data_IF_731438867370
#
_entry.id   IF_731438867370
#
_cell.length_a   1.000
_cell.length_b   1.000
_cell.length_c   1.000
_cell.angle_alpha   90.00
_cell.angle_beta   90.00
_cell.angle_gamma   90.00
#
_symmetry.space_group_name_H-M   'P 1'
#
loop_
_entity.id
_entity.type
_entity.pdbx_description
1 polymer ?
#
# COMPACT_ATOMS: atom_id res chain seq x y z
N UNK A 1 4.81 8.63 -13.06
CA UNK A 1 3.55 8.37 -12.46
C UNK A 1 2.35 9.21 -12.38
N UNK A 2 1.10 9.02 -12.83
CA UNK A 2 -0.26 9.54 -13.03
C UNK A 2 -0.44 10.96 -12.16
N UNK A 3 -0.20 10.61 -10.69
CA UNK A 3 -0.30 11.55 -9.45
C UNK A 3 -0.64 13.22 -9.97
N UNK A 4 -1.33 13.99 -9.59
CA UNK A 4 -1.28 14.95 -9.50
C UNK A 4 -1.48 15.77 -8.30
N UNK A 5 -2.15 16.82 -8.67
CA UNK A 5 -2.25 18.12 -7.17
C UNK A 5 -3.36 17.35 -6.25
N UNK A 6 -4.06 16.50 -6.50
CA UNK A 6 -5.46 15.76 -5.82
C UNK A 6 -5.32 14.60 -6.52
N UNK A 7 -5.16 13.13 -5.24
CA UNK A 7 -4.96 12.15 -6.23
C UNK A 7 -6.30 11.18 -4.42
N UNK A 8 -7.05 10.55 -4.96
CA UNK A 8 -7.84 9.53 -4.50
C UNK A 8 -6.79 8.11 -3.85
N UNK A 9 -7.06 7.46 -3.33
CA UNK A 9 -5.97 7.22 -3.00
C UNK A 9 -6.75 5.73 -2.06
N UNK A 10 -6.54 4.11 -2.48
CA UNK A 10 -7.41 3.49 -1.92
C UNK A 10 -6.56 2.03 -1.87
N UNK A 11 -6.08 1.51 -0.80
CA UNK A 11 -5.30 0.15 -0.29
C UNK A 11 -6.37 -1.02 -0.64
N UNK A 12 -5.87 -2.14 -1.13
CA UNK A 12 -6.61 -3.14 -1.22
C UNK A 12 -5.71 -4.51 -0.12
N UNK A 13 -6.22 -4.66 0.73
CA UNK A 13 -5.47 -5.56 1.41
C UNK A 13 -5.16 -7.12 0.48
N UNK A 14 -3.80 -7.70 0.98
CA UNK A 14 -3.52 -8.81 0.11
C UNK A 14 -4.37 -9.93 0.13
N UNK A 15 -5.61 -9.88 0.93
CA UNK A 15 -6.43 -11.46 1.07
C UNK A 15 -7.76 -10.77 0.68
N UNK A 16 -8.14 -9.11 0.61
CA UNK A 16 -9.05 -8.79 -0.55
C UNK A 16 -9.10 -8.88 -1.66
N UNK A 17 -10.25 -8.92 -2.55
CA UNK A 17 -10.38 -9.21 -3.86
C UNK A 17 -10.49 -7.85 -4.28
N UNK A 18 -9.80 -7.37 -5.50
CA UNK A 18 -10.33 -5.97 -6.03
C UNK A 18 -11.07 -6.59 -7.21
N UNK A 19 -12.40 -5.99 -7.32
CA UNK A 19 -13.79 -6.20 -8.27
C UNK A 19 -13.83 -4.89 -9.13
N UNK A 20 -14.63 -5.08 -10.00
CA UNK A 20 -14.92 -4.08 -11.06
C UNK A 20 -16.24 -3.26 -9.47
N UNK A 21 -16.54 -3.24 -8.49
CA UNK A 21 -16.97 -2.87 -8.15
C UNK A 21 -16.80 -1.62 -7.38
N UNK A 22 -15.36 -1.99 -6.99
CA UNK A 22 -14.36 -1.83 -6.18
C UNK A 22 -13.77 -0.50 -6.57
N UNK A 23 -13.68 -1.07 -7.91
CA UNK A 23 -12.66 0.29 -9.26
C UNK A 23 -13.92 1.45 -9.41
N UNK A 24 -15.03 1.06 -9.51
CA UNK A 24 -16.14 2.41 -9.67
C UNK A 24 -16.48 3.10 -8.26
N UNK A 25 -16.38 2.36 -7.03
CA UNK A 25 -16.59 3.04 -6.07
C UNK A 25 -15.70 3.95 -5.79
N UNK A 26 -14.30 3.75 -6.00
CA UNK A 26 -13.19 4.61 -5.87
C UNK A 26 -13.66 5.70 -6.83
N UNK A 27 -13.57 5.10 -8.28
CA UNK A 27 -13.91 6.57 -8.71
C UNK A 27 -14.84 7.13 -8.57
N UNK A 28 -16.09 7.03 -7.89
CA UNK A 28 -17.07 7.20 -7.60
C UNK A 28 -16.99 8.34 -6.03
N UNK A 29 -15.97 7.92 -5.24
CA UNK A 29 -15.38 8.64 -3.66
C UNK A 29 -14.64 9.36 -4.91
N UNK A 30 -13.87 9.81 -5.81
CA UNK A 30 -12.96 10.54 -6.19
C UNK A 30 -13.97 11.86 -6.99
N UNK A 31 -15.04 11.44 -7.57
CA UNK A 31 -16.60 12.41 -8.09
C UNK A 31 -17.11 12.80 -6.98
N UNK A 32 -17.23 12.26 -6.02
CA UNK A 32 -17.71 13.19 -4.54
C UNK A 32 -16.74 13.51 -4.18
N UNK A 33 -15.47 13.26 -3.82
CA UNK A 33 -14.43 14.46 -3.49
C UNK A 33 -14.51 15.51 -4.16
N UNK A 34 -14.61 15.57 -5.83
CA UNK A 34 -14.57 16.71 -6.65
C UNK A 34 -15.65 18.10 -6.28
N UNK A 35 -16.99 17.18 -5.89
CA UNK A 35 -18.49 17.59 -5.84
C UNK A 35 -18.13 18.21 -4.54
N UNK A 36 -17.85 18.23 -3.29
CA UNK A 36 -17.50 18.31 -2.33
C UNK A 36 -16.59 19.63 -1.99
N UNK A 37 -15.97 20.61 -2.90
CA UNK A 37 -15.44 21.46 -2.70
C UNK A 37 -15.92 22.55 -1.75
N UNK A 38 -15.70 23.97 -1.32
CA UNK A 38 -16.01 25.03 -0.78
C UNK A 38 -16.60 25.54 -1.54
N UNK A 39 -16.15 25.70 -2.64
CA UNK A 39 -16.46 26.64 -3.63
C UNK A 39 -16.61 26.09 -4.72
N UNK A 40 -17.40 26.70 -6.23
CA UNK A 40 -17.01 25.84 -7.54
C UNK A 40 -16.03 25.94 -8.00
N UNK A 41 -15.71 24.50 -8.78
CA UNK A 41 -14.65 23.80 -9.31
C UNK A 41 -13.13 23.95 -8.14
N UNK A 42 -13.11 24.33 -7.21
CA UNK A 42 -12.55 24.29 -5.93
C UNK A 42 -11.71 23.37 -6.20
N UNK A 43 -11.61 21.67 -6.25
CA UNK A 43 -10.99 20.91 -7.42
C UNK A 43 -11.50 20.34 -8.78
N UNK A 44 -10.16 21.00 -9.84
CA UNK A 44 -10.43 20.89 -10.90
C UNK A 44 -10.30 19.44 -11.38
N UNK A 45 -11.32 19.27 -12.22
CA UNK A 45 -11.02 17.88 -12.55
C UNK A 45 -9.56 17.41 -13.52
N UNK A 46 -9.09 18.21 -13.78
CA UNK A 46 -8.12 17.72 -14.39
C UNK A 46 -6.60 17.61 -13.46
N UNK A 47 -7.28 18.05 -12.45
CA UNK A 47 -5.97 17.97 -11.59
C UNK A 47 -6.03 16.62 -10.26
N UNK A 48 -6.71 16.33 -10.86
CA UNK A 48 -7.63 14.90 -10.26
C UNK A 48 -7.06 13.47 -10.31
N UNK A 49 -6.92 12.38 -9.62
CA UNK A 49 -6.21 11.27 -10.27
C UNK A 49 -6.51 10.49 -8.92
N UNK A 50 -7.10 9.11 -9.59
CA UNK A 50 -7.26 7.83 -8.80
C UNK A 50 -5.24 6.77 -9.03
N UNK A 51 -5.48 6.32 -7.49
CA UNK A 51 -4.79 5.40 -7.53
C UNK A 51 -5.24 4.44 -6.54
N UNK A 52 -4.92 2.55 -7.20
CA UNK A 52 -5.19 1.90 -6.40
C UNK A 52 -4.13 0.92 -6.15
N UNK A 53 -4.21 0.70 -4.77
CA UNK A 53 -2.95 -0.46 -4.55
C UNK A 53 -3.53 -2.05 -4.35
N UNK A 54 -2.57 -2.68 -4.28
CA UNK A 54 -2.85 -4.26 -4.60
C UNK A 54 -2.20 -4.60 -4.49
N UNK A 55 -1.44 -5.97 -3.63
CA UNK A 55 -0.50 -7.14 -3.91
C UNK A 55 -0.47 -7.79 -5.13
N UNK A 56 -1.79 -8.14 -5.93
CA UNK A 56 -1.62 -9.34 -6.96
C UNK A 56 -2.13 -8.83 -7.80
N UNK A 57 -1.96 -8.90 -9.39
CA UNK A 57 -2.69 -8.59 -10.40
C UNK A 57 -3.92 -8.69 -10.53
N UNK A 58 -5.09 -8.09 -10.58
CA UNK A 58 -6.67 -8.26 -10.78
C UNK A 58 -7.31 -8.69 -12.18
N UNK A 59 -7.06 -9.82 -12.73
CA UNK A 59 -7.13 -10.40 -14.29
C UNK A 59 -8.59 -9.91 -14.65
N UNK A 60 -9.31 -10.81 -14.04
CA UNK A 60 -10.49 -9.97 -13.99
C UNK A 60 -11.52 -8.51 -14.07
N UNK A 61 -11.09 -8.27 -13.06
CA UNK A 61 -11.18 -6.93 -13.44
C UNK A 61 -10.80 -5.97 -14.69
N UNK A 62 -9.61 -6.23 -14.94
CA UNK A 62 -8.84 -5.54 -15.89
C UNK A 62 -9.69 -6.27 -17.46
N UNK A 63 -9.63 -7.44 -17.23
CA UNK A 63 -10.60 -7.98 -18.50
C UNK A 63 -12.29 -7.19 -18.85
N UNK A 64 -12.92 -7.02 -17.62
CA UNK A 64 -14.25 -6.45 -17.61
C UNK A 64 -13.84 -4.86 -17.95
N UNK A 65 -13.21 -3.99 -17.65
CA UNK A 65 -12.95 -2.52 -17.73
C UNK A 65 -12.36 -2.87 -19.38
N UNK A 66 -11.53 -3.68 -20.05
CA UNK A 66 -11.62 -3.64 -21.46
C UNK A 66 -12.59 -4.07 -22.03
N UNK A 67 -13.48 -4.63 -21.50
CA UNK A 67 -14.81 -4.72 -22.27
C UNK A 67 -15.95 -4.10 -21.86
N UNK A 68 -15.83 -2.85 -21.26
CA UNK A 68 -16.56 -1.77 -21.27
C UNK A 68 -15.76 -0.47 -21.95
N UNK A 69 -14.73 -1.05 -22.87
CA UNK A 69 -14.06 0.45 -23.62
C UNK A 69 -12.90 0.84 -22.84
N UNK A 70 -12.61 0.43 -22.16
CA UNK A 70 -11.60 1.03 -21.00
C UNK A 70 -10.20 1.03 -21.75
N UNK A 71 -8.81 1.71 -21.75
CA UNK A 71 -7.61 1.40 -22.07
C UNK A 71 -6.92 1.50 -20.77
N UNK A 72 -6.62 -0.15 -20.96
CA UNK A 72 -5.33 -0.71 -19.75
C UNK A 72 -4.07 -0.64 -20.02
N UNK A 73 -3.14 0.08 -20.17
CA UNK A 73 -1.91 0.00 -20.55
C UNK A 73 -0.68 -0.19 -19.33
N UNK A 74 0.29 -1.05 -19.22
CA UNK A 74 1.22 -1.31 -18.16
C UNK A 74 1.95 -0.37 -19.12
N UNK A 75 2.47 0.82 -17.98
CA UNK A 75 3.33 1.89 -18.32
C UNK A 75 4.81 1.42 -18.00
N UNK A 76 4.97 0.79 -16.31
CA UNK A 76 5.96 0.79 -16.12
C UNK A 76 5.31 -0.85 -15.57
N UNK A 77 6.59 -1.93 -14.87
CA UNK A 77 6.33 -3.50 -14.37
C UNK A 77 5.62 -2.94 -13.05
N UNK A 78 4.20 -3.48 -12.73
CA UNK A 78 3.34 -3.07 -11.90
C UNK A 78 2.36 -2.32 -12.13
N UNK A 79 2.48 -1.28 -12.56
CA UNK A 79 1.72 0.53 -12.89
C UNK A 79 0.92 0.12 -14.37
N UNK A 80 -0.30 0.29 -13.91
CA UNK A 80 -1.21 -0.05 -15.47
C UNK A 80 -2.14 1.07 -15.24
N UNK A 81 -1.63 2.20 -16.52
CA UNK A 81 -2.88 3.07 -16.34
C UNK A 81 -4.21 2.54 -16.92
N UNK A 82 -5.08 3.42 -16.39
CA UNK A 82 -6.28 3.35 -17.05
C UNK A 82 -7.11 4.16 -17.53
N UNK A 83 -7.31 4.73 -18.45
CA UNK A 83 -7.84 6.09 -19.42
C UNK A 83 -8.81 5.32 -20.02
N UNK A 84 -9.45 6.10 -21.06
CA UNK A 84 -10.85 6.48 -21.66
C UNK A 84 -11.82 6.53 -21.12
N UNK A 85 -13.30 7.12 -20.98
CA UNK A 85 -14.16 6.82 -20.62
C UNK A 85 -14.26 6.82 -18.92
N UNK A 86 -13.14 7.48 -18.56
CA UNK A 86 -12.79 7.96 -17.01
C UNK A 86 -13.12 9.64 -17.32
N UNK A 87 -13.22 10.17 -16.04
CA UNK A 87 -13.73 11.81 -16.02
C UNK A 87 -12.28 12.32 -15.75
N UNK A 88 -11.35 11.34 -15.29
CA UNK A 88 -9.67 11.44 -14.86
C UNK A 88 -9.18 10.01 -14.94
N UNK A 89 -7.77 10.44 -14.44
CA UNK A 89 -7.03 9.31 -15.15
C UNK A 89 -6.71 8.20 -13.70
N UNK A 90 -6.77 7.21 -13.71
CA UNK A 90 -6.50 6.04 -13.29
C UNK A 90 -4.94 5.19 -13.26
N UNK A 91 -5.04 5.06 -11.95
CA UNK A 91 -3.39 3.69 -11.85
C UNK A 91 -4.09 2.96 -11.19
N UNK A 92 -3.90 1.52 -11.34
CA UNK A 92 -3.79 0.19 -10.67
C UNK A 92 -1.93 -0.09 -10.56
N UNK A 93 -2.25 0.23 -8.75
CA UNK A 93 -0.38 -0.45 -8.58
C UNK A 93 -0.38 -2.07 -8.14
N UNK A 94 0.13 -2.96 -8.73
CA UNK A 94 0.00 -4.30 -8.52
C UNK A 94 2.07 -4.48 -7.63
N UNK A 95 2.02 -4.64 -6.23
CA UNK A 95 3.07 -4.50 -5.49
C UNK A 95 3.70 -5.35 -6.02
N UNK A 96 3.76 -6.31 -6.46
CA UNK A 96 3.87 -7.63 -6.21
C UNK A 96 5.14 -7.27 -7.73
N UNK A 97 4.07 -6.97 -8.45
CA UNK A 97 5.16 -6.81 -9.60
C UNK A 97 6.05 -5.67 -10.14
N UNK A 98 6.03 -4.61 -9.14
CA UNK A 98 6.51 -3.22 -8.97
C UNK A 98 8.26 -3.69 -9.13
N UNK A 99 8.78 -3.07 -9.89
CA UNK A 99 10.45 -2.80 -9.96
C UNK A 99 11.55 -3.31 -8.69
N UNK A 100 11.95 -4.15 -8.36
CA UNK A 100 12.56 -4.44 -7.03
C UNK A 100 13.30 -3.11 -6.43
N UNK A 101 14.67 -2.45 -7.46
CA UNK A 101 15.24 -1.73 -7.48
C UNK A 101 15.15 0.30 -7.09
N UNK A 102 13.27 0.24 -6.80
CA UNK A 102 12.76 1.24 -7.41
C UNK A 102 11.75 1.83 -6.20
N UNK A 103 10.69 0.38 -6.09
CA UNK A 103 9.40 0.57 -5.34
C UNK A 103 9.47 -0.21 -4.14
N UNK A 104 10.87 -0.43 -3.40
CA UNK A 104 10.66 -1.76 -2.11
C UNK A 104 9.73 -1.17 -0.81
N UNK A 105 9.25 0.46 -0.99
CA UNK A 105 8.49 0.59 0.47
C UNK A 105 7.14 0.22 -0.26
N UNK A 106 6.91 0.11 -1.46
CA UNK A 106 5.79 -0.19 -2.02
C UNK A 106 5.59 -2.22 -1.77
N UNK A 107 6.65 -2.31 -2.19
CA UNK A 107 6.70 -4.12 -2.30
C UNK A 107 6.34 -4.58 -0.93
N UNK A 108 6.64 -4.18 0.48
CA UNK A 108 6.38 -4.54 1.70
C UNK A 108 4.76 -4.72 2.24
N UNK A 109 4.07 -3.91 1.13
CA UNK A 109 2.68 -4.07 1.15
C UNK A 109 2.14 -4.86 0.75
N UNK A 110 2.72 -6.32 0.58
CA UNK A 110 2.33 -7.36 -0.05
C UNK A 110 2.16 -8.65 0.68
N UNK A 111 1.61 -9.83 0.95
CA UNK A 111 1.64 -10.81 1.82
C UNK A 111 2.55 -11.65 1.39
N UNK A 112 3.27 -11.55 0.08
CA UNK A 112 4.72 -12.01 0.11
C UNK A 112 5.75 -11.06 -0.32
N UNK A 113 6.20 -10.55 0.76
CA UNK A 113 7.27 -8.93 0.66
C UNK A 113 8.24 -9.90 0.85
N UNK A 114 9.93 -9.79 0.33
CA UNK A 114 11.28 -10.57 0.52
C UNK A 114 11.48 -9.78 1.56
N UNK A 115 12.42 -10.67 2.44
CA UNK A 115 13.36 -9.90 3.41
C UNK A 115 13.98 -9.49 3.31
N UNK A 116 14.67 -8.93 2.35
CA UNK A 116 15.50 -8.14 1.64
C UNK A 116 14.88 -6.57 1.24
N UNK A 117 13.77 -6.69 0.65
CA UNK A 117 12.49 -5.31 0.95
C UNK A 117 12.70 -4.68 2.33
N UNK A 118 12.09 -5.54 3.34
CA UNK A 118 11.83 -5.38 4.64
C UNK A 118 13.02 -4.23 5.05
N UNK A 119 13.95 -5.24 5.56
CA UNK A 119 15.53 -5.03 5.50
C UNK A 119 16.27 -3.57 5.21
N UNK A 120 15.53 -2.91 3.75
CA UNK A 120 16.09 -2.25 3.23
C UNK A 120 15.21 -0.95 3.95
N UNK A 121 13.63 -1.40 3.46
CA UNK A 121 12.79 -0.42 3.89
C UNK A 121 13.05 0.21 5.50
N UNK A 122 13.13 -0.85 6.51
CA UNK A 122 13.66 -0.41 7.70
C UNK A 122 15.50 0.29 8.44
N UNK A 123 16.03 0.36 7.21
CA UNK A 123 17.58 1.31 7.53
C UNK A 123 17.25 2.55 6.71
N UNK A 124 16.23 2.55 5.68
CA UNK A 124 15.60 3.90 4.79
C UNK A 124 14.82 4.55 6.08
N UNK A 125 14.03 4.00 6.75
CA UNK A 125 13.30 4.31 8.16
C UNK A 125 14.43 5.64 9.24
N UNK A 126 15.13 4.71 9.54
CA UNK A 126 16.30 5.21 9.88
C UNK A 126 16.30 6.65 9.77
N UNK A 127 16.50 7.30 8.36
CA UNK A 127 17.02 8.31 8.41
C UNK A 127 15.54 9.37 8.29
N UNK A 128 14.74 8.93 8.23
CA UNK A 128 13.22 9.41 8.42
C UNK A 128 12.95 10.19 9.68
N UNK A 129 13.08 11.37 9.71
CA UNK A 129 12.96 12.26 11.65
C UNK A 129 11.65 13.06 11.22
N UNK A 130 11.24 13.38 10.27
CA UNK A 130 9.79 14.33 10.73
C UNK A 130 8.83 13.47 11.41
N UNK A 131 8.29 14.29 12.23
CA UNK A 131 6.75 13.14 12.93
C UNK A 131 5.85 13.06 11.89
N UNK A 132 5.77 13.25 10.25
CA UNK A 132 4.73 13.32 9.58
C UNK A 132 5.67 11.60 8.73
N UNK A 133 6.57 11.61 8.65
CA UNK A 133 7.49 10.20 8.30
C UNK A 133 7.16 9.31 9.39
N UNK A 134 7.08 9.65 10.83
CA UNK A 134 7.31 8.30 11.48
C UNK A 134 5.55 8.25 12.16
N UNK A 135 4.72 8.79 11.63
CA UNK A 135 3.16 7.74 10.96
C UNK A 135 3.23 7.61 9.99
N UNK A 136 3.60 7.88 9.09
CA UNK A 136 3.31 7.17 7.61
C UNK A 136 4.52 5.58 7.71
N UNK A 137 5.57 5.67 8.51
CA UNK A 137 6.31 5.03 8.65
C UNK A 137 5.53 3.53 9.77
N UNK A 138 4.66 3.85 10.63
CA UNK A 138 3.99 3.32 11.23
C UNK A 138 2.62 2.89 10.96
N UNK A 139 2.36 3.84 9.76
CA UNK A 139 0.88 3.06 8.84
C UNK A 139 1.63 2.14 8.01
N UNK A 140 2.31 2.14 7.25
CA UNK A 140 3.15 1.36 6.39
C UNK A 140 3.12 -0.15 6.71
N UNK A 141 4.66 -0.03 8.48
CA UNK A 141 4.38 -1.13 9.40
C UNK A 141 3.78 -2.03 9.73
N UNK A 142 2.42 -1.28 10.13
CA UNK A 142 1.29 -2.44 10.81
C UNK A 142 0.77 -2.95 9.68
N UNK A 143 0.11 -2.75 8.26
CA UNK A 143 -0.11 -3.17 7.28
C UNK A 143 1.03 -4.41 6.85
N UNK A 144 2.56 -4.18 7.03
CA UNK A 144 3.03 -5.05 6.38
C UNK A 144 3.41 -6.16 7.22
N UNK A 145 3.64 -5.70 8.62
CA UNK A 145 4.09 -6.67 9.91
C UNK A 145 2.77 -7.67 9.89
N UNK A 146 1.12 -7.15 9.65
CA UNK A 146 0.27 -8.03 9.62
C UNK A 146 0.40 -9.19 8.51
N UNK A 147 0.46 -8.43 7.08
CA UNK A 147 0.30 -9.12 6.17
C UNK A 147 1.65 -10.53 5.66
N UNK A 148 3.10 -10.65 7.05
CA UNK A 148 4.01 -11.09 7.17
C UNK A 148 4.35 -11.38 8.01
N UNK A 149 3.93 -11.93 9.04
CA UNK A 149 3.69 -11.83 10.39
C UNK A 149 5.02 -12.66 10.83
N UNK A 150 5.49 -13.82 9.85
CA UNK A 150 6.29 -14.65 10.53
C UNK A 150 7.61 -14.46 9.92
N UNK A 151 7.87 -13.48 8.83
CA UNK A 151 8.88 -13.20 8.17
C UNK A 151 9.44 -12.23 9.15
N UNK A 152 8.56 -11.33 9.36
CA UNK A 152 8.83 -10.34 10.70
C UNK A 152 9.44 -10.79 11.43
N UNK A 153 8.67 -11.77 12.64
CA UNK A 153 9.05 -12.84 13.40
C UNK A 153 11.26 -13.13 13.59
N UNK A 154 11.17 -13.66 11.99
CA UNK A 154 12.75 -14.03 11.64
C UNK A 154 14.09 -12.54 11.73
N UNK A 155 13.16 -11.61 11.32
CA UNK A 155 13.81 -10.56 11.27
C UNK A 155 14.25 -9.88 12.56
N UNK A 156 13.46 -10.15 13.55
CA UNK A 156 13.30 -9.68 15.13
C UNK A 156 14.31 -10.84 15.17
N UNK A 157 15.16 -11.77 15.37
CA UNK A 157 16.00 -12.57 15.43
C UNK A 157 17.30 -12.48 15.41
N UNK A 158 16.98 -11.49 14.03
CA UNK A 158 18.44 -11.16 14.03
C UNK A 158 18.36 -9.52 14.13
N UNK A 159 19.95 -9.25 14.87
CA UNK A 159 20.49 -8.71 15.55
C UNK A 159 19.63 -6.86 15.38
N UNK A 160 19.54 -6.83 14.16
CA UNK A 160 19.34 -5.52 13.61
C UNK A 160 17.91 -5.09 13.33
N UNK A 161 17.38 -4.70 14.25
CA UNK A 161 15.82 -3.96 14.33
C UNK A 161 15.98 -2.78 14.40
N UNK A 162 15.64 -2.10 13.59
CA UNK A 162 15.38 -0.22 13.92
C UNK A 162 14.03 0.27 15.35
N UNK A 163 14.31 1.38 15.18
CA UNK A 163 13.25 1.88 16.65
C UNK A 163 12.04 1.65 16.55
N UNK A 164 11.71 2.15 15.07
CA UNK A 164 10.11 1.78 14.57
C UNK A 164 9.73 0.64 14.89
N UNK A 165 10.11 -0.32 14.36
CA UNK A 165 9.67 -1.84 14.70
C UNK A 165 9.39 -2.16 15.92
N UNK A 166 10.57 -1.94 16.48
CA UNK A 166 10.73 -2.12 18.38
C UNK A 166 9.53 -1.81 19.18
N UNK A 167 8.88 -0.26 18.59
CA UNK A 167 8.00 0.07 19.27
C UNK A 167 6.44 -0.31 19.00
N UNK A 168 6.43 -0.42 17.99
CA UNK A 168 5.18 -1.33 16.67
C UNK A 168 5.37 -2.90 17.37
N UNK A 169 6.16 -3.42 18.20
CA UNK A 169 6.23 -4.98 18.25
C UNK A 169 6.36 -5.08 19.90
N UNK A 170 6.28 -3.80 20.80
CA UNK A 170 6.53 -3.85 22.11
C UNK A 170 5.35 -4.64 22.67
N UNK A 171 3.87 -4.31 22.54
CA UNK A 171 3.15 -5.47 23.11
C UNK A 171 3.25 -6.97 22.57
N UNK A 172 3.35 -7.09 21.62
CA UNK A 172 3.96 -8.53 21.42
C UNK A 172 5.67 -8.84 21.91
N UNK A 173 6.50 -8.28 22.13
CA UNK A 173 7.42 -8.19 23.23
C UNK A 173 7.29 -8.96 24.54
N UNK A 174 6.26 -8.23 24.93
CA UNK A 174 5.61 -8.48 26.38
C UNK A 174 5.21 -9.43 26.56
N UNK A 175 4.26 -9.54 26.20
CA UNK A 175 3.29 -10.91 26.30
C UNK A 175 4.12 -12.42 25.55
N UNK A 176 5.20 -11.95 24.55
CA UNK A 176 5.83 -13.52 24.27
C UNK A 176 6.93 -13.61 25.69
N UNK A 177 7.60 -12.45 26.18
CA UNK A 177 8.24 -12.75 27.80
C UNK A 177 7.08 -13.33 28.56
N UNK A 178 6.21 -12.82 28.88
CA UNK A 178 5.42 -13.79 30.23
C UNK A 178 4.47 -13.99 29.82
N UNK A 179 5.12 -15.24 28.72
CA UNK A 179 4.45 -16.80 28.31
C UNK A 179 5.82 -17.49 28.52
N UNK A 180 6.97 -16.82 28.39
CA UNK A 180 8.80 -17.25 28.44
C UNK A 180 8.34 -17.35 29.89
N UNK A 181 8.27 -16.62 30.67
CA UNK A 181 8.55 -16.58 32.55
C UNK A 181 7.19 -17.20 33.22
N UNK A 182 6.01 -17.88 32.46
CA UNK A 182 5.46 -18.65 32.84
C UNK A 182 5.36 -19.80 32.67
N UNK A 183 6.34 -20.54 31.53
CA UNK A 183 6.96 -21.81 31.07
C UNK A 183 7.98 -22.25 31.94
N UNK A 184 8.88 -21.27 32.09
CA UNK A 184 10.57 -21.31 33.48
C UNK A 184 10.21 -21.42 34.87
N UNK A 185 8.85 -21.57 35.35
CA UNK A 185 8.45 -22.11 36.96
C UNK A 185 8.13 -23.25 37.06
N UNK A 186 8.28 -24.56 36.35
CA UNK A 186 8.07 -25.35 36.50
C UNK A 186 9.05 -26.44 37.03
#
# INVERSE_FOLDING_TARGET
HIMKKYNVIEYKSPEDALTIDDFYKTVGYACLYKGYGERVDAVPINELTVSIFRATRPEKMFLTLQKYGHKIEEKYPGIYYVTEHLPFPAQIIVTQELEPGEHRSLRILSNHAKKEDIEEFLRNVEEMNTPRDRQNVEAVLQVSVKANDELYREIKRDANMCDALRELMKDDLEDARKLGESEGEV
#
